data_IF_786684099083
#
_entry.id   IF_786684099083
#
_cell.length_a   1.000
_cell.length_b   1.000
_cell.length_c   1.000
_cell.angle_alpha   90.00
_cell.angle_beta   90.00
_cell.angle_gamma   90.00
#
_symmetry.space_group_name_H-M   'P 1'
#
loop_
_entity.id
_entity.type
_entity.pdbx_description
1 polymer ?
#
# COMPACT_ATOMS: atom_id res chain seq x y z
N UNK A 1 12.80 13.34 10.56
CA UNK A 1 12.12 12.47 9.76
C UNK A 1 11.27 11.45 9.96
N UNK A 2 10.77 11.24 8.93
CA UNK A 2 9.19 10.31 8.64
C UNK A 2 9.49 8.82 8.40
N UNK A 3 9.30 7.73 9.50
CA UNK A 3 9.24 6.72 8.35
C UNK A 3 8.02 6.67 7.74
N UNK A 4 8.71 5.50 6.19
CA UNK A 4 7.87 5.03 5.23
C UNK A 4 7.58 3.53 5.79
N UNK A 5 6.28 3.32 5.10
CA UNK A 5 5.71 1.65 5.17
C UNK A 5 5.33 1.47 4.30
N UNK A 6 5.23 -0.19 3.29
CA UNK A 6 4.39 -0.73 2.18
C UNK A 6 3.36 -1.60 2.67
N UNK A 7 2.32 -1.71 2.27
CA UNK A 7 1.51 -2.52 2.59
C UNK A 7 0.82 -3.13 1.78
N UNK A 8 0.24 -4.75 1.90
CA UNK A 8 0.09 -5.35 0.55
C UNK A 8 -1.66 -5.52 0.42
N UNK A 9 -2.07 -4.57 0.65
CA UNK A 9 -3.39 -4.20 0.35
C UNK A 9 -4.13 -2.86 0.07
N UNK A 10 -4.88 -2.57 0.05
CA UNK A 10 -5.81 -1.22 -0.21
C UNK A 10 -5.76 -0.49 1.00
N UNK A 11 -5.29 -0.19 1.90
CA UNK A 11 -5.63 0.00 3.08
C UNK A 11 -6.72 1.07 3.24
N UNK A 12 -8.20 1.02 4.41
CA UNK A 12 -7.89 0.79 5.33
C UNK A 12 -8.25 -0.66 5.49
N UNK A 13 -8.79 -1.97 4.12
CA UNK A 13 -8.87 -2.60 4.14
C UNK A 13 -7.94 -3.60 4.31
N UNK A 14 -8.22 -5.06 5.10
CA UNK A 14 -7.30 -6.03 5.01
C UNK A 14 -5.73 -5.36 6.10
N UNK A 15 -5.73 -4.46 7.05
CA UNK A 15 -4.83 -4.67 7.86
C UNK A 15 -4.00 -5.59 8.21
N UNK A 16 -2.59 -5.76 8.98
CA UNK A 16 -2.07 -6.78 9.48
C UNK A 16 -1.38 -7.38 8.22
N UNK A 17 -0.57 -8.61 8.78
CA UNK A 17 0.40 -9.27 8.10
C UNK A 17 -0.04 -10.68 6.92
N UNK A 18 -1.52 -10.18 6.34
CA UNK A 18 -1.92 -11.63 5.80
C UNK A 18 -2.80 -10.84 4.46
N UNK A 19 -2.30 -9.83 3.78
CA UNK A 19 -3.47 -9.31 2.99
C UNK A 19 -3.77 -9.87 1.85
N UNK A 20 -2.75 -10.08 0.67
CA UNK A 20 -3.03 -11.30 0.09
C UNK A 20 -4.00 -12.18 0.08
N UNK A 21 -3.72 -12.80 1.26
CA UNK A 21 -4.46 -13.95 1.51
C UNK A 21 -6.15 -13.70 1.74
N UNK A 22 -6.21 -12.88 3.01
CA UNK A 22 -7.62 -12.01 3.25
C UNK A 22 -8.01 -11.54 2.07
N UNK A 23 -7.63 -10.81 1.21
CA UNK A 23 -7.92 -10.51 0.06
C UNK A 23 -8.91 -11.49 -0.97
N UNK A 24 -7.70 -12.78 -1.38
CA UNK A 24 -8.30 -13.63 -2.06
C UNK A 24 -9.79 -14.35 -1.52
N UNK A 25 -9.77 -14.84 0.86
CA UNK A 25 -10.61 -15.62 1.00
C UNK A 25 -11.87 -14.39 0.75
N UNK A 26 -11.86 -13.04 1.27
CA UNK A 26 -12.93 -12.15 1.10
C UNK A 26 -13.82 -12.23 -0.23
N UNK A 27 -12.62 -12.70 -1.60
CA UNK A 27 -13.35 -12.83 -2.95
C UNK A 27 -13.36 -11.15 -3.57
N UNK A 28 -11.98 -10.59 -3.18
CA UNK A 28 -12.01 -9.42 -3.70
C UNK A 28 -11.92 -9.26 -5.41
N UNK A 29 -12.01 -8.02 -6.36
CA UNK A 29 -11.92 -8.31 -7.46
C UNK A 29 -10.58 -7.75 -7.58
N UNK A 30 -10.26 -6.52 -6.98
CA UNK A 30 -9.11 -5.38 -6.93
C UNK A 30 -8.76 -5.18 -5.46
N UNK A 31 -7.54 -5.32 -5.22
CA UNK A 31 -6.56 -5.48 -4.09
C UNK A 31 -5.74 -4.72 -4.56
N UNK A 32 -4.55 -4.25 -3.93
CA UNK A 32 -3.28 -3.58 -4.23
C UNK A 32 -2.34 -3.32 -2.88
N UNK A 33 -1.62 -1.64 -3.05
CA UNK A 33 -0.47 -1.94 -2.04
C UNK A 33 -0.71 -0.54 -1.91
N UNK A 34 -0.30 -0.18 -0.66
CA UNK A 34 -0.54 1.16 0.22
C UNK A 34 0.90 1.44 0.54
N UNK A 35 1.56 2.80 0.26
CA UNK A 35 2.18 3.30 1.08
C UNK A 35 1.66 4.40 2.03
N UNK A 36 2.61 4.18 3.34
CA UNK A 36 1.91 4.97 4.30
C UNK A 36 2.82 5.83 5.21
N UNK A 37 2.87 6.31 5.60
CA UNK A 37 3.35 6.97 7.12
C UNK A 37 3.65 6.40 8.13
N UNK A 38 4.80 5.65 8.87
CA UNK A 38 4.16 5.21 10.04
C UNK A 38 3.78 5.83 11.06
N UNK A 39 2.82 5.51 11.76
CA UNK A 39 2.50 6.03 13.40
C UNK A 39 2.74 4.87 14.47
N UNK A 40 1.65 5.36 15.38
CA UNK A 40 2.21 4.16 16.59
C UNK A 40 1.05 3.07 16.46
N UNK A 41 0.15 3.16 15.49
CA UNK A 41 -0.88 2.19 15.20
C UNK A 41 -0.05 1.26 14.24
N UNK A 42 -0.85 -0.19 13.93
CA UNK A 42 -0.57 -0.47 13.03
C UNK A 42 -1.11 -0.59 11.53
N UNK A 43 -0.60 -0.25 10.43
CA UNK A 43 -1.00 -0.18 8.81
C UNK A 43 -2.12 1.60 9.52
N UNK A 44 -1.84 2.12 10.39
CA UNK A 44 -2.76 3.43 10.48
C UNK A 44 -2.04 5.02 9.99
N UNK A 45 -1.06 5.06 9.52
CA UNK A 45 -0.26 5.91 9.37
C UNK A 45 -0.83 6.79 7.81
N UNK A 46 -0.98 8.50 8.00
CA UNK A 46 -1.56 8.99 6.46
C UNK A 46 -0.62 8.25 5.49
N UNK A 47 -1.85 8.22 4.77
CA UNK A 47 -1.66 7.25 3.39
C UNK A 47 -0.74 8.29 2.23
N UNK A 48 0.31 7.92 1.46
CA UNK A 48 1.06 8.93 0.32
C UNK A 48 0.22 8.46 -0.86
N UNK A 49 0.87 7.23 -1.38
CA UNK A 49 -0.27 6.46 -2.58
C UNK A 49 -0.47 5.08 -2.21
N UNK A 50 -1.62 4.90 -3.52
CA UNK A 50 -1.98 3.75 -3.33
C UNK A 50 -2.20 2.79 -5.00
N UNK A 51 -1.65 1.86 -5.06
CA UNK A 51 -1.55 1.28 -6.55
C UNK A 51 -2.73 0.06 -6.18
N UNK A 52 -3.46 0.03 -7.40
CA UNK A 52 -4.80 -1.17 -7.33
C UNK A 52 -4.09 -2.31 -8.11
N UNK A 53 -4.37 -3.56 -7.95
CA UNK A 53 -3.80 -4.40 -8.65
C UNK A 53 -4.99 -5.89 -8.91
N UNK A 54 -5.69 -5.80 -10.06
CA UNK A 54 -6.40 -7.13 -10.11
C UNK A 54 -6.49 -8.50 -9.30
N UNK A 55 -7.58 -8.98 -9.06
CA UNK A 55 -7.03 -10.33 -8.65
C UNK A 55 -7.64 -11.19 -9.89
N UNK A 56 -6.73 -12.16 -10.58
CA UNK A 56 -6.80 -13.11 -11.46
C UNK A 56 -8.24 -14.20 -10.25
N UNK A 57 -9.23 -14.90 -11.17
CA UNK A 57 -9.99 -15.96 -10.36
C UNK A 57 -9.18 -17.07 -10.09
N UNK A 58 -7.76 -17.32 -10.90
CA UNK A 58 -6.93 -18.67 -10.21
C UNK A 58 -5.89 -17.87 -9.76
N UNK A 59 -5.84 -16.87 -8.99
CA UNK A 59 -4.60 -16.53 -8.29
C UNK A 59 -4.82 -17.23 -6.91
N UNK A 60 -3.49 -17.81 -6.85
CA UNK A 60 -3.33 -18.39 -5.62
C UNK A 60 -2.60 -17.23 -4.81
N UNK A 61 -2.51 -17.34 -3.60
CA UNK A 61 -1.57 -16.50 -2.39
C UNK A 61 0.06 -16.13 -2.68
N UNK A 62 0.57 -16.96 -3.39
CA UNK A 62 1.77 -17.15 -3.79
C UNK A 62 1.84 -15.72 -5.17
N UNK A 63 0.76 -16.14 -6.24
CA UNK A 63 0.58 -15.48 -7.27
C UNK A 63 0.05 -14.33 -7.23
N UNK A 64 -0.47 -14.02 -6.09
CA UNK A 64 -1.15 -12.38 -5.99
C UNK A 64 -0.27 -11.83 -4.96
N UNK A 65 0.54 -12.37 -4.29
CA UNK A 65 1.82 -11.97 -3.29
C UNK A 65 2.69 -11.58 -4.09
N UNK A 66 3.17 -12.23 -5.29
CA UNK A 66 4.32 -11.77 -6.46
C UNK A 66 3.98 -10.47 -7.08
N UNK A 67 2.58 -10.40 -7.93
CA UNK A 67 1.82 -9.39 -8.18
C UNK A 67 2.28 -7.97 -7.50
N UNK A 68 1.50 -8.28 -5.88
CA UNK A 68 1.44 -6.97 -5.68
C UNK A 68 2.77 -6.52 -4.67
N UNK A 69 4.00 -7.29 -4.66
CA UNK A 69 5.20 -7.14 -4.11
C UNK A 69 6.09 -6.27 -5.22
N UNK A 70 5.74 -6.96 -7.01
CA UNK A 70 6.31 -5.67 -7.60
C UNK A 70 5.68 -4.75 -7.88
N UNK A 71 4.07 -4.30 -7.77
CA UNK A 71 3.61 -2.84 -7.69
C UNK A 71 3.91 -2.75 -6.29
N UNK A 72 4.27 -2.82 -5.05
CA UNK A 72 5.03 -2.60 -3.92
C UNK A 72 6.34 -1.54 -4.22
N UNK A 73 7.26 -2.47 -4.89
CA UNK A 73 8.46 -1.74 -5.06
C UNK A 73 8.71 -0.74 -6.58
N UNK A 74 7.64 -0.35 -7.13
CA UNK A 74 7.01 0.52 -8.24
C UNK A 74 6.91 1.13 -7.03
N UNK A 75 6.09 1.66 -6.66
CA UNK A 75 5.56 2.77 -5.78
C UNK A 75 6.24 3.41 -5.21
N UNK A 76 6.94 2.56 -3.72
CA UNK A 76 8.00 2.46 -3.50
C UNK A 76 8.76 3.56 -3.80
N UNK A 77 9.96 2.90 -4.80
CA UNK A 77 11.05 3.89 -5.92
C UNK A 77 10.72 5.33 -6.22
N UNK A 78 8.86 5.28 -6.94
CA UNK A 78 8.42 6.46 -7.58
C UNK A 78 8.17 7.24 -6.25
N UNK A 79 7.56 6.96 -4.89
CA UNK A 79 7.18 7.92 -4.36
C UNK A 79 7.84 8.51 -3.15
N UNK A 80 8.84 7.71 -2.39
CA UNK A 80 9.92 7.95 -2.16
C UNK A 80 10.76 9.18 -2.98
N UNK A 81 11.11 8.91 -4.15
CA UNK A 81 11.95 10.22 -4.80
C UNK A 81 10.80 11.12 -4.65
N UNK A 82 9.59 11.35 -5.19
CA UNK A 82 9.15 12.59 -5.05
C UNK A 82 9.20 13.44 -3.77
N UNK A 83 8.54 12.44 -2.77
CA UNK A 83 8.81 12.82 -1.22
C UNK A 83 10.23 13.68 -1.16
N UNK A 84 11.52 12.92 -1.76
CA UNK A 84 12.93 13.49 -1.07
C UNK A 84 13.14 14.53 -1.96
N UNK A 85 12.31 14.96 -3.44
CA UNK A 85 12.59 15.94 -4.08
C UNK A 85 11.64 17.52 -3.82
N UNK A 86 10.25 16.66 -3.31
CA UNK A 86 9.28 17.83 -4.09
C UNK A 86 8.66 17.98 -2.41
N UNK A 87 9.01 17.42 -1.43
CA UNK A 87 9.02 17.74 0.14
C UNK A 87 6.90 17.22 0.05
N UNK A 88 6.43 17.40 1.07
CA UNK A 88 5.18 16.65 1.50
C UNK A 88 4.50 17.78 2.62
N UNK A 89 3.27 18.07 2.69
CA UNK A 89 2.09 18.43 3.89
C UNK A 89 1.15 17.15 4.33
N UNK A 90 0.80 17.01 5.39
CA UNK A 90 -0.05 16.19 5.90
C UNK A 90 -0.80 17.23 6.88
N UNK A 91 -2.27 16.91 6.40
CA UNK A 91 -3.50 17.64 7.01
C UNK A 91 -4.21 16.53 7.48
N UNK A 92 -4.48 16.63 8.57
CA UNK A 92 -5.12 15.50 9.01
C UNK A 92 -4.61 14.17 9.04
N UNK A 93 -5.45 13.92 7.92
CA UNK A 93 -4.82 12.24 7.22
C UNK A 93 -4.38 12.15 5.96
N UNK A 94 -4.65 13.56 5.37
CA UNK A 94 -4.28 14.17 3.85
C UNK A 94 -3.13 13.94 3.81
N UNK A 95 -2.19 12.94 3.06
CA UNK A 95 -0.79 13.75 1.98
C UNK A 95 -0.97 14.16 1.03
N UNK A 96 -0.26 15.23 1.15
CA UNK A 96 -0.17 16.17 -0.41
C UNK A 96 1.23 16.74 -0.79
N UNK A 97 1.61 15.79 -1.99
CA UNK A 97 2.98 15.93 -2.53
C UNK A 97 3.16 17.38 -3.41
N UNK A 98 3.32 18.05 -3.64
CA UNK A 98 2.96 19.47 -4.46
C UNK A 98 3.31 18.97 -6.18
#
# INVERSE_FOLDING_TARGET
GRYVNTHNALLPAFPGIHGPRDALEYGVKITGATLHFVDAGVDTGPIIAQVAVPVSDDDTVESLTERIKEAERRQLVTYVGRLVREGWTVTGRKVTIP
#
